data_IF_490270452114
#
_entry.id   IF_490270452114
#
_cell.length_a   1.000
_cell.length_b   1.000
_cell.length_c   1.000
_cell.angle_alpha   90.00
_cell.angle_beta   90.00
_cell.angle_gamma   90.00
#
_symmetry.space_group_name_H-M   'P 1'
#
loop_
_entity.id
_entity.type
_entity.pdbx_description
1 polymer ?
#
# COMPACT_ATOMS: atom_id res chain seq x y z
N UNK A 1 10.84 -20.87 -0.06
CA UNK A 1 10.34 -20.42 0.33
C UNK A 1 11.33 -18.97 0.79
N UNK A 2 10.85 -18.15 0.12
CA UNK A 2 11.33 -16.57 0.53
C UNK A 2 11.07 -16.11 1.48
N UNK A 3 11.61 -15.97 2.71
CA UNK A 3 11.05 -15.37 4.06
C UNK A 3 10.43 -14.06 3.73
N UNK A 4 10.83 -13.10 3.00
CA UNK A 4 10.60 -11.81 2.80
C UNK A 4 9.08 -11.89 2.22
N UNK A 5 8.52 -13.03 1.69
CA UNK A 5 7.03 -12.48 1.34
C UNK A 5 6.01 -12.95 2.00
N UNK A 6 6.23 -13.67 3.52
CA UNK A 6 5.56 -13.84 4.63
C UNK A 6 5.22 -12.49 5.64
N UNK A 7 6.31 -11.54 6.10
CA UNK A 7 6.33 -10.23 6.75
C UNK A 7 5.55 -9.29 5.42
N UNK A 8 5.87 -9.48 4.10
CA UNK A 8 5.37 -8.09 3.13
C UNK A 8 3.87 -8.84 2.82
N UNK A 9 3.86 -9.70 2.98
CA UNK A 9 2.04 -10.24 2.93
C UNK A 9 1.17 -9.73 4.21
N UNK A 10 1.70 -10.04 5.75
CA UNK A 10 0.99 -9.27 7.02
C UNK A 10 1.03 -8.42 6.69
N UNK A 11 2.12 -7.33 6.05
CA UNK A 11 1.89 -5.99 5.80
C UNK A 11 1.11 -5.11 5.32
N UNK A 12 1.02 -6.29 3.71
CA UNK A 12 -0.05 -5.55 2.74
C UNK A 12 -1.43 -5.71 3.24
N UNK A 13 -1.97 -7.25 3.90
CA UNK A 13 -3.57 -7.84 4.83
C UNK A 13 -3.44 -6.69 5.83
N UNK A 14 -2.79 -5.93 6.04
CA UNK A 14 -3.23 -4.93 7.49
C UNK A 14 -3.64 -3.42 6.55
N UNK A 15 -2.89 -3.52 5.32
CA UNK A 15 -3.30 -2.14 4.79
C UNK A 15 -5.00 -2.34 3.75
N UNK A 16 -4.55 -3.66 3.17
CA UNK A 16 -5.90 -4.20 1.93
C UNK A 16 -6.95 -4.42 3.09
N UNK A 17 -8.09 -3.20 3.37
CA UNK A 17 -8.99 -4.00 4.70
C UNK A 17 -10.34 -4.64 3.96
N UNK A 18 -10.25 -4.63 2.51
CA UNK A 18 -11.10 -5.19 2.18
C UNK A 18 -11.32 -6.55 1.64
N UNK A 19 -9.65 -7.08 1.29
CA UNK A 19 -9.68 -7.89 1.19
C UNK A 19 -9.30 -8.37 -0.23
N UNK A 20 -9.20 -7.61 -0.79
CA UNK A 20 -9.44 -7.74 -2.49
C UNK A 20 -8.27 -7.66 -3.24
N UNK A 21 -7.42 -7.58 -2.95
CA UNK A 21 -5.72 -8.23 -2.94
C UNK A 21 -5.40 -6.94 -3.43
N UNK A 22 -5.45 -5.84 -3.53
CA UNK A 22 -5.01 -4.64 -4.01
C UNK A 22 -5.34 -3.20 -2.81
N UNK A 23 -4.34 -2.75 -2.35
CA UNK A 23 -4.99 -1.56 -1.49
C UNK A 23 -5.37 0.36 -2.31
N UNK A 24 -6.51 0.15 -2.09
CA UNK A 24 -6.81 1.24 -2.83
C UNK A 24 -7.04 2.85 -2.23
N UNK A 25 -6.55 4.01 -2.77
CA UNK A 25 -5.83 5.51 -1.97
C UNK A 25 -6.90 5.29 -0.63
N UNK A 26 -8.06 4.95 -0.57
CA UNK A 26 -8.93 5.57 0.75
C UNK A 26 -8.25 4.35 2.01
N UNK A 27 -8.43 2.96 1.53
CA UNK A 27 -7.77 2.58 2.56
C UNK A 27 -6.20 2.94 2.92
N UNK A 28 -5.63 3.21 1.75
CA UNK A 28 -4.43 3.87 2.32
C UNK A 28 -4.30 4.75 2.79
N UNK A 29 -5.33 5.71 2.89
CA UNK A 29 -5.97 7.05 3.82
C UNK A 29 -6.40 6.54 5.22
N UNK A 30 -7.33 5.65 5.24
CA UNK A 30 -7.92 5.02 6.63
C UNK A 30 -6.47 4.64 7.46
N UNK A 31 -5.95 4.20 7.00
CA UNK A 31 -4.71 2.94 7.24
C UNK A 31 -3.62 4.95 8.08
N UNK A 32 -3.13 5.63 7.20
CA UNK A 32 -2.59 7.06 7.73
C UNK A 32 -3.07 7.55 8.65
N UNK A 33 -4.76 7.75 7.92
CA UNK A 33 -5.64 8.20 9.98
C UNK A 33 -5.29 7.59 10.90
N UNK A 34 -5.23 6.35 10.79
CA UNK A 34 -5.25 5.40 11.82
C UNK A 34 -4.17 5.00 12.81
N UNK A 35 -3.38 5.21 12.15
CA UNK A 35 -1.78 5.54 12.57
C UNK A 35 -1.46 6.88 13.46
N UNK A 36 -2.59 8.03 13.17
CA UNK A 36 -2.39 9.29 13.89
C UNK A 36 -1.69 10.76 12.54
N UNK A 37 -1.58 10.40 11.26
CA UNK A 37 -1.22 11.14 10.67
C UNK A 37 -2.67 12.19 10.14
N UNK A 38 -2.69 12.89 10.00
CA UNK A 38 -3.60 13.75 9.26
C UNK A 38 -2.93 14.03 8.04
N UNK A 39 -2.86 13.22 6.99
CA UNK A 39 -2.72 13.44 5.63
C UNK A 39 -3.98 14.15 4.97
N UNK A 40 -3.65 14.62 4.12
CA UNK A 40 -4.10 15.02 2.84
C UNK A 40 -4.53 14.46 1.94
N UNK A 41 -5.48 14.16 1.05
CA UNK A 41 -6.08 13.71 -0.27
C UNK A 41 -4.70 14.07 -1.21
N UNK A 42 -4.40 14.70 -1.09
CA UNK A 42 -2.68 15.18 -2.08
C UNK A 42 -1.44 14.31 -1.83
N UNK A 43 -1.34 14.41 -0.64
CA UNK A 43 -0.66 13.38 -0.02
C UNK A 43 -0.53 12.01 -0.26
N UNK A 44 -1.81 11.24 0.25
CA UNK A 44 -2.28 10.14 -0.30
C UNK A 44 -1.54 9.87 -1.80
N UNK A 45 -2.25 10.30 -2.99
CA UNK A 45 -2.10 10.44 -4.37
C UNK A 45 -0.64 10.51 -4.49
N UNK A 46 0.12 11.15 -3.43
CA UNK A 46 1.80 11.25 -4.22
C UNK A 46 1.95 10.01 -3.84
N UNK A 47 2.47 9.66 -2.82
CA UNK A 47 2.09 8.58 -1.68
C UNK A 47 2.00 7.23 -2.87
N UNK A 48 0.57 7.08 -3.60
CA UNK A 48 0.53 6.39 -4.10
C UNK A 48 1.03 6.44 -5.74
N UNK A 49 1.01 6.88 -6.09
CA UNK A 49 2.03 7.36 -7.50
C UNK A 49 3.81 7.16 -6.85
N UNK A 50 4.16 6.83 -6.31
CA UNK A 50 5.40 6.27 -6.19
C UNK A 50 5.16 5.17 -6.07
N UNK A 51 4.50 4.55 -6.05
CA UNK A 51 4.31 2.89 -5.85
C UNK A 51 3.30 2.33 -6.53
N UNK A 52 2.36 3.12 -7.15
CA UNK A 52 1.29 2.27 -8.48
C UNK A 52 2.34 2.94 -9.43
N UNK A 53 2.71 1.53 -10.32
CA UNK A 53 3.75 1.68 -11.37
C UNK A 53 2.91 1.60 -12.71
N UNK A 54 2.08 1.04 -12.37
CA UNK A 54 1.07 0.86 -13.53
C UNK A 54 -0.17 2.09 -13.88
N UNK A 55 -0.19 2.40 -13.03
CA UNK A 55 -1.34 3.58 -13.05
C UNK A 55 -2.51 3.14 -13.10
N UNK A 56 -2.77 2.10 -12.39
CA UNK A 56 -4.25 1.70 -12.36
C UNK A 56 -4.70 2.21 -11.37
N UNK A 57 -4.39 3.33 -10.31
CA UNK A 57 -4.78 4.13 -9.51
C UNK A 57 -4.82 3.21 -7.86
N UNK A 58 -4.27 1.65 -7.82
CA UNK A 58 -3.99 1.02 -6.50
C UNK A 58 -3.18 0.74 -6.57
N UNK A 59 -2.31 -0.06 -5.43
CA UNK A 59 -1.37 -1.04 -4.98
C UNK A 59 -1.86 -2.26 -4.81
N UNK A 60 -0.71 -3.21 -6.11
CA UNK A 60 -0.66 -4.44 -6.32
C UNK A 60 0.13 -4.65 -5.05
N UNK A 61 0.31 -5.87 -4.61
CA UNK A 61 1.20 -6.63 -3.71
C UNK A 61 2.32 -6.85 -4.06
N UNK A 62 2.45 -7.11 -6.15
CA UNK A 62 3.69 -7.10 -6.80
C UNK A 62 4.54 -5.74 -6.58
N UNK A 63 3.44 -4.71 -6.66
CA UNK A 63 4.28 -3.35 -6.79
C UNK A 63 4.65 -2.80 -5.35
N UNK A 64 3.71 -3.52 -4.04
CA UNK A 64 4.25 -3.03 -3.36
C UNK A 64 5.11 -3.68 -2.37
N UNK A 65 5.51 -5.15 -2.89
CA UNK A 65 6.94 -6.21 -2.82
C UNK A 65 7.96 -5.65 -3.43
N UNK A 66 7.88 -4.78 -4.74
CA UNK A 66 8.81 -4.40 -5.51
C UNK A 66 9.34 -3.15 -4.68
N UNK A 67 8.62 -2.34 -4.54
CA UNK A 67 8.14 -1.09 -3.51
C UNK A 67 9.20 -1.28 -2.18
N UNK A 68 9.15 -1.99 -1.83
CA UNK A 68 9.45 -2.48 -0.14
C UNK A 68 11.06 -3.06 -0.33
N UNK A 69 11.55 -3.88 -1.56
CA UNK A 69 12.61 -5.00 -1.52
C UNK A 69 13.55 -3.75 -2.61
N UNK A 70 13.03 -2.80 -2.67
CA UNK A 70 14.05 -1.18 -3.30
C UNK A 70 14.79 -0.44 -2.55
N UNK A 71 14.19 -0.68 -1.30
CA UNK A 71 14.55 0.32 0.29
C UNK A 71 16.31 0.20 0.24
#
# INVERSE_FOLDING_TARGET
MAPETQELREVFEHFDRDGNGTIDPAELKALLEALGGGFTDEEVRIGLKEIDRNGNGKIEFSEFARWWTAR
#
